data_IF_447566694256
#
_entry.id   IF_447566694256
#
_cell.length_a   1.000
_cell.length_b   1.000
_cell.length_c   1.000
_cell.angle_alpha   90.00
_cell.angle_beta   90.00
_cell.angle_gamma   90.00
#
_symmetry.space_group_name_H-M   'P 1'
#
loop_
_entity.id
_entity.type
_entity.pdbx_description
1 polymer ?
#
# COMPACT_ATOMS: atom_id res chain seq x y z
N UNK A 1 21.97 6.59 -9.60
CA UNK A 1 20.44 6.00 -9.57
C UNK A 1 20.39 5.52 -7.68
N UNK A 2 19.02 6.15 -6.71
CA UNK A 2 19.15 5.16 -5.76
C UNK A 2 18.56 3.75 -5.84
N UNK A 3 18.91 3.15 -5.34
CA UNK A 3 18.67 1.35 -5.10
C UNK A 3 17.05 1.56 -4.78
N UNK A 4 16.95 1.05 -5.82
CA UNK A 4 14.82 0.97 -4.96
C UNK A 4 14.98 -0.12 -3.94
N UNK A 5 14.11 -0.14 -3.29
CA UNK A 5 14.20 -0.87 -2.09
C UNK A 5 13.26 -2.22 -2.46
N UNK A 6 12.72 -2.11 -3.90
CA UNK A 6 11.92 -3.18 -5.01
C UNK A 6 12.87 -4.16 -4.79
N UNK A 7 14.07 -3.98 -5.38
CA UNK A 7 15.37 -4.69 -6.05
C UNK A 7 15.89 -5.41 -5.45
N UNK A 8 16.50 -6.48 -4.63
CA UNK A 8 17.75 -6.61 -3.86
C UNK A 8 18.56 -7.39 -4.84
N UNK A 9 19.73 -7.51 -4.35
CA UNK A 9 20.69 -7.56 -4.69
C UNK A 9 21.12 -9.38 -4.46
N UNK A 10 20.02 -10.35 -4.59
CA UNK A 10 20.31 -11.31 -4.97
C UNK A 10 19.23 -11.84 -5.50
N UNK A 11 18.11 -10.83 -6.60
CA UNK A 11 17.24 -10.96 -7.26
C UNK A 11 16.00 -11.91 -7.05
N UNK A 12 15.73 -11.80 -5.52
CA UNK A 12 14.61 -12.40 -5.15
C UNK A 12 14.22 -11.59 -3.95
N UNK A 13 12.91 -11.36 -4.16
CA UNK A 13 11.75 -10.29 -3.33
C UNK A 13 12.07 -10.71 -2.02
N UNK A 14 12.14 -9.67 -1.02
CA UNK A 14 12.52 -9.85 0.27
C UNK A 14 13.67 -10.57 0.74
N UNK A 15 14.65 -10.69 0.29
CA UNK A 15 15.96 -11.05 0.54
C UNK A 15 17.21 -10.37 0.30
N UNK A 16 17.54 -9.89 0.77
CA UNK A 16 18.87 -9.49 0.63
C UNK A 16 20.12 -9.91 1.26
N UNK A 17 21.30 -9.92 0.75
CA UNK A 17 22.67 -10.80 1.05
C UNK A 17 23.64 -9.61 1.92
N UNK A 18 23.80 -10.01 2.92
CA UNK A 18 24.74 -9.56 3.90
C UNK A 18 26.08 -10.45 3.43
N UNK A 19 27.61 -9.99 4.43
CA UNK A 19 28.18 -10.42 4.39
C UNK A 19 28.56 -11.81 4.60
N UNK A 20 27.77 -12.30 5.58
CA UNK A 20 27.69 -13.64 6.26
C UNK A 20 26.30 -14.46 6.62
N UNK A 21 25.27 -13.69 6.17
CA UNK A 21 23.56 -13.98 6.47
C UNK A 21 22.80 -13.71 5.07
N UNK A 22 22.35 -14.01 4.71
CA UNK A 22 20.40 -13.72 3.56
C UNK A 22 20.04 -12.94 4.69
N UNK A 23 19.44 -11.92 4.84
CA UNK A 23 18.30 -11.40 5.18
C UNK A 23 17.21 -10.98 4.41
N UNK A 24 16.05 -11.54 5.69
CA UNK A 24 14.84 -11.73 4.96
C UNK A 24 13.97 -10.34 5.67
N UNK A 25 12.93 -9.94 4.77
CA UNK A 25 12.59 -8.54 4.82
C UNK A 25 10.77 -8.74 4.55
N UNK A 26 9.83 -8.73 5.40
CA UNK A 26 8.77 -8.98 4.96
C UNK A 26 7.86 -8.16 5.41
N UNK A 27 6.70 -7.11 4.48
CA UNK A 27 5.97 -6.40 5.08
C UNK A 27 4.74 -7.29 5.87
N UNK A 28 4.32 -6.53 6.91
CA UNK A 28 3.22 -7.34 7.67
C UNK A 28 2.05 -7.11 6.91
N UNK A 29 0.91 -7.50 7.01
CA UNK A 29 -0.56 -6.94 7.21
C UNK A 29 -0.75 -5.76 7.94
N UNK A 30 -0.46 -5.68 9.10
CA UNK A 30 -0.47 -4.61 9.95
C UNK A 30 1.09 -3.51 9.79
N UNK A 31 1.34 -3.34 8.72
CA UNK A 31 2.18 -2.07 8.82
C UNK A 31 3.47 -2.28 9.03
N UNK A 32 3.87 -3.45 9.77
CA UNK A 32 5.14 -3.43 9.96
C UNK A 32 6.07 -4.44 8.91
N UNK A 33 7.53 -4.40 9.62
CA UNK A 33 8.35 -5.29 8.75
C UNK A 33 8.76 -6.42 9.59
N UNK A 34 8.50 -7.64 9.40
CA UNK A 34 9.48 -8.72 9.87
C UNK A 34 10.66 -8.89 9.17
N UNK A 35 11.78 -8.76 10.06
CA UNK A 35 13.06 -8.88 10.09
C UNK A 35 13.33 -10.90 10.53
N UNK A 36 13.86 -11.28 9.73
CA UNK A 36 14.61 -13.20 9.58
C UNK A 36 16.10 -12.85 8.91
N UNK A 37 16.87 -14.00 9.85
CA UNK A 37 18.28 -14.41 8.72
C UNK A 37 18.64 -15.53 8.63
N UNK A 38 19.21 -15.88 7.66
CA UNK A 38 20.10 -17.22 7.35
C UNK A 38 21.37 -17.09 6.85
N UNK A 39 22.40 -17.72 8.18
CA UNK A 39 23.53 -17.65 8.04
C UNK A 39 24.18 -18.98 7.10
N UNK A 40 25.36 -18.49 6.16
CA UNK A 40 25.78 -18.84 5.28
C UNK A 40 27.22 -19.66 5.25
N UNK A 41 27.53 -18.98 5.84
CA UNK A 41 29.16 -19.71 6.37
C UNK A 41 29.37 -20.91 6.35
N UNK A 42 28.71 -21.70 7.15
CA UNK A 42 29.01 -22.98 7.50
C UNK A 42 28.52 -24.21 6.21
N UNK A 43 27.19 -23.33 5.76
CA UNK A 43 26.52 -23.89 4.71
C UNK A 43 26.48 -23.92 3.44
N UNK A 44 27.18 -22.83 2.85
CA UNK A 44 27.59 -22.21 1.41
C UNK A 44 26.42 -21.50 1.30
N UNK A 45 26.57 -20.33 0.06
CA UNK A 45 26.05 -19.30 -0.40
C UNK A 45 24.91 -20.13 -0.94
N UNK A 46 24.82 -21.02 -1.84
CA UNK A 46 23.86 -21.59 -2.69
C UNK A 46 22.73 -22.33 -1.48
N UNK A 47 23.67 -23.20 -0.76
CA UNK A 47 22.51 -23.77 0.28
C UNK A 47 21.69 -22.48 1.25
N UNK A 48 22.65 -22.01 1.45
CA UNK A 48 21.84 -20.40 2.83
C UNK A 48 20.87 -19.71 1.73
N UNK A 49 21.33 -19.69 0.73
CA UNK A 49 19.97 -18.96 -0.10
C UNK A 49 18.64 -19.72 -0.45
N UNK A 50 19.11 -20.86 -0.99
CA UNK A 50 18.07 -22.27 -0.80
C UNK A 50 17.17 -22.20 0.15
N UNK A 51 17.37 -22.21 1.23
CA UNK A 51 17.46 -22.16 2.65
C UNK A 51 16.44 -21.06 3.43
N UNK A 52 16.91 -19.17 3.23
CA UNK A 52 16.33 -18.26 2.72
C UNK A 52 15.09 -18.47 1.82
N UNK A 53 14.72 -18.63 0.66
CA UNK A 53 13.87 -18.56 0.11
C UNK A 53 12.83 -19.32 0.30
N UNK A 54 13.17 -20.56 0.77
CA UNK A 54 12.24 -21.52 1.86
C UNK A 54 11.53 -21.11 3.02
N UNK A 55 12.30 -20.44 3.61
CA UNK A 55 12.50 -19.75 5.03
C UNK A 55 10.97 -18.46 4.82
N UNK A 56 11.66 -17.65 3.50
CA UNK A 56 10.56 -16.34 2.82
C UNK A 56 9.24 -17.25 2.62
N UNK A 57 9.06 -18.17 2.17
CA UNK A 57 7.60 -18.40 1.74
C UNK A 57 6.94 -18.84 2.68
N UNK A 58 7.63 -19.82 3.49
CA UNK A 58 6.76 -20.59 4.83
C UNK A 58 6.24 -19.14 5.59
N UNK A 59 7.18 -18.36 6.07
CA UNK A 59 6.77 -17.15 6.88
C UNK A 59 5.47 -16.23 5.59
N UNK A 60 5.73 -15.40 4.66
CA UNK A 60 4.82 -15.48 3.29
C UNK A 60 3.58 -16.07 3.42
N UNK A 61 3.56 -17.00 3.24
CA UNK A 61 2.28 -18.19 3.27
C UNK A 61 1.35 -18.11 4.59
N UNK A 62 2.03 -18.20 5.64
CA UNK A 62 1.84 -18.30 7.23
C UNK A 62 0.81 -16.57 7.11
N UNK A 63 1.32 -15.09 7.01
CA UNK A 63 1.01 -14.40 7.22
C UNK A 63 0.36 -13.97 6.21
N UNK A 64 0.30 -14.40 4.75
CA UNK A 64 -0.37 -13.85 4.06
C UNK A 64 -1.03 -14.45 3.19
N UNK A 65 -1.31 -15.50 3.64
CA UNK A 65 -1.81 -16.67 2.74
C UNK A 65 -2.56 -16.58 1.36
N UNK A 66 -3.16 -16.83 0.95
CA UNK A 66 -3.42 -16.63 -0.20
C UNK A 66 -3.29 -15.09 -1.76
N UNK A 67 -2.79 -14.33 -0.76
CA UNK A 67 -2.23 -12.93 -1.23
C UNK A 67 -0.67 -12.99 -1.57
N UNK A 68 0.03 -14.01 -1.26
CA UNK A 68 1.34 -14.18 -0.75
C UNK A 68 2.07 -14.07 -2.32
N UNK A 69 1.58 -15.38 -2.90
CA UNK A 69 2.22 -15.17 -4.65
C UNK A 69 1.81 -13.28 -5.40
N UNK A 70 0.43 -12.70 -5.27
CA UNK A 70 0.38 -11.40 -5.57
C UNK A 70 1.44 -10.09 -4.99
N UNK A 71 1.80 -10.64 -3.61
CA UNK A 71 3.06 -10.08 -2.72
C UNK A 71 4.42 -10.06 -3.25
N UNK A 72 4.42 -11.63 -4.39
CA UNK A 72 5.55 -11.69 -4.74
C UNK A 72 6.09 -11.04 -6.06
N UNK A 73 4.52 -10.96 -6.82
CA UNK A 73 4.92 -10.90 -8.31
C UNK A 73 4.88 -8.92 -8.24
N UNK A 74 3.94 -8.72 -7.63
CA UNK A 74 3.61 -7.02 -7.77
C UNK A 74 5.02 -6.56 -7.10
N UNK A 75 5.96 -5.52 -7.42
CA UNK A 75 6.58 -4.82 -6.45
C UNK A 75 6.26 -3.73 -6.12
N UNK A 76 4.97 -3.08 -6.60
CA UNK A 76 4.59 -2.12 -6.18
C UNK A 76 2.78 -2.25 -5.22
N UNK A 77 2.70 -2.86 -5.03
CA UNK A 77 1.26 -3.40 -4.02
C UNK A 77 1.36 -2.68 -2.98
N UNK A 78 2.22 -2.62 -2.10
CA UNK A 78 2.34 -2.12 -1.14
C UNK A 78 2.42 -0.26 -1.06
N UNK A 79 2.88 -0.36 -1.77
CA UNK A 79 2.96 1.11 -1.87
C UNK A 79 1.76 2.02 -2.54
N UNK A 80 0.99 1.00 -3.29
CA UNK A 80 -0.17 1.57 -3.93
C UNK A 80 -1.33 1.34 -3.21
N UNK A 81 -1.56 0.29 -2.30
CA UNK A 81 -2.54 -0.16 -1.23
C UNK A 81 -2.62 1.43 -0.15
N UNK A 82 -4.27 1.89 -0.37
CA UNK A 82 -4.03 3.07 0.48
C UNK A 82 -4.07 2.42 1.86
N UNK A 83 -3.90 3.45 3.05
CA UNK A 83 -3.93 2.82 4.31
C UNK A 83 -5.41 2.95 4.86
N UNK A 84 -6.28 3.79 4.69
CA UNK A 84 -7.53 4.19 5.19
C UNK A 84 -8.49 3.86 3.26
N UNK A 85 -9.40 3.41 2.98
CA UNK A 85 -10.36 3.51 1.88
C UNK A 85 -11.52 4.70 2.67
N UNK A 86 -11.01 5.98 3.50
CA UNK A 86 -11.95 6.67 4.36
C UNK A 86 -11.52 8.22 3.39
N UNK A 87 -12.76 8.99 2.63
CA UNK A 87 -12.18 10.34 2.13
C UNK A 87 -11.90 11.43 3.38
N UNK A 88 -10.87 12.15 2.90
CA UNK A 88 -10.30 13.13 3.96
C UNK A 88 -11.15 14.06 3.37
N UNK A 89 -11.63 15.54 5.07
CA UNK A 89 -11.88 16.82 4.71
C UNK A 89 -10.93 17.58 4.44
N UNK A 90 -10.80 18.66 3.09
CA UNK A 90 -9.94 19.33 3.19
C UNK A 90 -10.42 20.52 3.26
N UNK A 91 -9.63 21.85 3.14
CA UNK A 91 -10.14 23.07 3.08
C UNK A 91 -9.58 23.60 2.14
N UNK A 92 -10.26 24.06 0.73
CA UNK A 92 -9.60 24.50 -0.24
C UNK A 92 -9.69 26.25 -0.55
N UNK A 93 -8.89 27.14 -0.52
CA UNK A 93 -9.03 28.48 -0.59
C UNK A 93 -9.85 29.26 -1.95
N UNK A 94 -11.24 29.87 -1.50
CA UNK A 94 -11.80 30.16 -2.22
C UNK A 94 -12.42 31.39 -2.12
N UNK A 95 -11.41 32.45 -2.25
CA UNK A 95 -11.14 33.99 -1.89
C UNK A 95 -12.11 34.82 -2.74
N UNK A 96 -12.88 35.40 -2.11
CA UNK A 96 -14.53 36.03 -2.81
C UNK A 96 -13.60 37.77 -2.00
N UNK A 97 -14.44 38.47 -3.22
CA UNK A 97 -13.82 40.03 -2.65
C UNK A 97 -14.20 40.54 -1.25
N UNK A 98 -15.28 40.00 -0.78
CA UNK A 98 -15.82 40.12 0.37
C UNK A 98 -15.13 39.63 0.92
N UNK A 99 -14.61 38.11 1.37
CA UNK A 99 -13.67 37.25 2.31
C UNK A 99 -12.87 37.19 1.02
N UNK A 100 -11.23 37.80 1.52
CA UNK A 100 -9.90 37.29 0.59
C UNK A 100 -9.73 35.80 1.17
N UNK A 101 -10.04 35.51 2.35
CA UNK A 101 -9.76 34.25 3.36
C UNK A 101 -10.44 32.96 3.28
N UNK A 102 -11.54 33.20 2.71
CA UNK A 102 -12.74 32.16 2.68
C UNK A 102 -12.38 30.53 2.00
N UNK A 103 -12.62 29.51 2.87
CA UNK A 103 -12.61 28.36 2.06
C UNK A 103 -13.27 27.55 2.34
N UNK A 104 -13.25 27.02 1.33
CA UNK A 104 -14.81 25.40 0.95
C UNK A 104 -14.34 24.37 1.29
N UNK A 105 -14.78 23.88 2.36
CA UNK A 105 -14.71 22.82 2.87
C UNK A 105 -15.11 21.33 2.17
N UNK A 106 -14.11 20.77 1.43
CA UNK A 106 -14.55 19.44 1.23
C UNK A 106 -14.20 18.08 1.35
N UNK A 107 -15.05 17.08 0.68
CA UNK A 107 -14.30 16.01 0.93
C UNK A 107 -13.05 15.39 -0.24
N UNK A 108 -11.61 15.07 -0.22
CA UNK A 108 -11.03 14.82 -1.07
C UNK A 108 -10.39 12.83 -0.82
N UNK A 109 -10.95 12.34 -1.98
CA UNK A 109 -9.99 11.12 -1.92
C UNK A 109 -9.22 10.85 -2.47
N UNK A 110 -7.87 10.62 -2.36
CA UNK A 110 -6.40 10.22 -3.40
C UNK A 110 -5.85 9.24 -3.25
N UNK A 111 -5.29 8.99 -4.49
CA UNK A 111 -4.58 7.57 -4.24
C UNK A 111 -4.02 7.35 -5.44
N UNK A 112 -3.16 6.27 -5.60
CA UNK A 112 -1.69 6.11 -6.37
C UNK A 112 -2.29 4.90 -6.93
N UNK A 113 -1.74 5.34 -8.81
CA UNK A 113 -1.83 4.78 -9.97
C UNK A 113 -0.57 4.70 -10.35
N UNK A 114 -0.21 3.55 -11.23
CA UNK A 114 0.63 3.57 -12.19
C UNK A 114 0.71 3.22 -13.74
N UNK A 115 1.32 3.75 -14.77
CA UNK A 115 1.06 4.04 -15.88
C UNK A 115 1.71 2.57 -16.94
N UNK A 116 1.71 2.35 -17.79
CA UNK A 116 1.96 1.17 -18.72
C UNK A 116 3.56 1.40 -18.60
N UNK A 117 4.12 2.32 -18.24
CA UNK A 117 5.67 2.50 -18.16
C UNK A 117 6.29 2.66 -16.47
N UNK A 118 5.96 1.98 -15.57
CA UNK A 118 5.80 2.02 -14.55
C UNK A 118 5.60 3.58 -13.35
N UNK A 119 5.21 4.54 -14.49
CA UNK A 119 5.73 5.46 -13.90
C UNK A 119 4.29 6.33 -12.97
N UNK A 120 4.62 6.70 -11.11
CA UNK A 120 3.62 6.74 -10.07
C UNK A 120 2.39 8.34 -10.92
N UNK A 121 1.24 7.97 -11.08
CA UNK A 121 0.73 8.92 -11.16
C UNK A 121 -0.50 9.11 -9.90
N UNK A 122 -0.62 10.38 -9.70
CA UNK A 122 -1.48 10.81 -8.47
C UNK A 122 -2.82 10.98 -8.51
N UNK A 123 -4.04 10.38 -8.60
CA UNK A 123 -5.21 10.92 -8.57
C UNK A 123 -6.18 11.15 -7.59
N UNK A 124 -6.88 12.29 -7.69
CA UNK A 124 -7.57 12.94 -6.35
C UNK A 124 -9.09 12.96 -7.03
N UNK A 125 -10.04 13.09 -6.32
CA UNK A 125 -11.36 13.48 -6.91
C UNK A 125 -11.79 14.37 -5.26
N UNK A 126 -12.10 15.59 -5.51
CA UNK A 126 -12.80 16.35 -4.76
C UNK A 126 -14.11 16.99 -4.72
N UNK A 127 -15.01 17.10 -3.67
CA UNK A 127 -15.82 17.52 -3.64
C UNK A 127 -16.58 18.30 -2.79
N UNK A 128 -16.93 19.27 -3.24
CA UNK A 128 -17.59 20.58 -2.14
C UNK A 128 -18.43 20.06 -1.03
N UNK A 129 -18.93 19.98 -0.19
CA UNK A 129 -19.71 20.15 0.86
C UNK A 129 -20.78 20.91 0.63
N UNK A 130 -20.32 22.72 0.63
CA UNK A 130 -21.36 23.26 0.11
C UNK A 130 -22.36 23.20 -0.84
N UNK A 131 -21.64 22.83 -2.10
CA UNK A 131 -22.66 22.78 -3.13
C UNK A 131 -23.24 21.52 -3.15
N UNK A 132 -22.90 20.12 -1.96
CA UNK A 132 -23.84 19.16 -2.19
C UNK A 132 -24.45 18.11 -1.24
N UNK A 133 -23.89 19.02 0.08
CA UNK A 133 -24.22 18.54 1.07
C UNK A 133 -23.71 17.31 1.43
N UNK A 134 -23.10 17.32 3.20
CA UNK A 134 -22.36 16.55 3.57
C UNK A 134 -21.93 15.13 3.03
N UNK A 135 -23.57 14.30 3.27
CA UNK A 135 -23.76 13.16 2.82
C UNK A 135 -23.24 13.06 1.70
N UNK A 136 -23.72 13.59 0.47
CA UNK A 136 -23.57 13.40 -1.22
C UNK A 136 -22.30 13.64 -1.48
N UNK A 137 -21.45 14.58 -1.39
CA UNK A 137 -20.14 14.88 -1.33
C UNK A 137 -19.50 13.54 -0.49
N UNK A 138 -19.44 13.00 0.49
CA UNK A 138 -18.47 12.26 1.31
C UNK A 138 -19.45 10.86 0.52
N UNK A 139 -20.24 10.18 -0.21
CA UNK A 139 -20.77 9.39 -0.64
C UNK A 139 -20.13 9.25 -2.15
N UNK A 140 -20.50 10.30 -2.56
CA UNK A 140 -19.59 10.53 -4.11
C UNK A 140 -18.12 10.63 -4.39
N UNK A 141 -16.94 10.71 -3.19
CA UNK A 141 -15.61 10.74 -2.88
C UNK A 141 -15.52 9.46 -2.48
N UNK A 142 -16.30 8.54 -1.46
CA UNK A 142 -15.84 7.54 -1.24
C UNK A 142 -16.43 6.61 -2.34
N UNK A 143 -17.17 6.22 -3.00
CA UNK A 143 -17.72 5.48 -4.58
C UNK A 143 -16.42 5.39 -5.30
N UNK A 144 -15.80 7.05 -5.46
CA UNK A 144 -14.35 6.94 -6.81
C UNK A 144 -13.65 6.16 -6.06
N UNK A 145 -13.05 6.35 -4.77
CA UNK A 145 -11.77 5.47 -3.91
C UNK A 145 -12.42 4.02 -4.05
N UNK A 146 -12.88 3.59 -3.76
CA UNK A 146 -13.59 2.06 -3.74
C UNK A 146 -12.91 1.62 -5.11
N UNK A 147 -14.12 2.28 -6.35
CA UNK A 147 -13.98 1.88 -7.23
C UNK A 147 -12.61 1.79 -8.24
N UNK A 148 -11.76 2.49 -7.73
CA UNK A 148 -10.24 2.62 -7.93
C UNK A 148 -9.87 1.73 -7.24
N UNK A 149 -9.81 1.13 -5.80
CA UNK A 149 -9.18 0.40 -5.48
C UNK A 149 -10.12 -1.13 -5.73
N UNK A 150 -10.98 -1.12 -6.39
CA UNK A 150 -11.82 -2.68 -6.63
C UNK A 150 -11.12 -3.73 -6.34
N UNK A 151 -9.90 -4.05 -7.48
CA UNK A 151 -9.16 -5.48 -7.53
C UNK A 151 -8.33 -5.13 -5.76
N UNK A 152 -8.23 -4.61 -5.00
CA UNK A 152 -7.43 -4.49 -3.77
C UNK A 152 -8.66 -4.65 -2.88
N UNK A 153 -9.64 -4.70 -3.24
CA UNK A 153 -10.90 -4.59 -1.98
C UNK A 153 -10.52 -6.16 -0.72
N UNK A 154 -10.20 -6.96 -1.43
CA UNK A 154 -9.77 -8.35 -0.47
C UNK A 154 -9.19 -8.27 0.09
N UNK A 155 -7.54 -7.55 -0.39
CA UNK A 155 -6.21 -7.40 0.19
C UNK A 155 -6.60 -6.29 1.59
N UNK A 156 -7.38 -5.32 0.99
CA UNK A 156 -7.49 -4.25 2.55
C UNK A 156 -8.36 -4.77 3.33
N UNK A 157 -9.06 -5.77 3.06
CA UNK A 157 -10.02 -6.28 3.75
C UNK A 157 -9.26 -7.03 5.14
N UNK A 158 -8.04 -7.76 4.92
CA UNK A 158 -8.03 -8.18 4.99
C UNK A 158 -6.22 -8.01 6.02
N UNK A 159 -6.42 -7.22 5.58
CA UNK A 159 -4.89 -5.61 6.59
C UNK A 159 -6.08 -4.90 7.77
N UNK A 160 -7.53 -5.18 7.50
CA UNK A 160 -8.37 -4.63 8.86
C UNK A 160 -8.36 -3.28 7.94
N UNK A 161 -8.00 -2.62 6.45
CA UNK A 161 -7.92 -1.30 6.40
C UNK A 161 -9.40 -0.81 5.92
N UNK A 162 -10.33 -1.74 5.68
CA UNK A 162 -12.14 -1.80 5.54
C UNK A 162 -12.16 -1.63 6.96
N UNK A 163 -12.68 -0.38 7.39
CA UNK A 163 -13.76 0.28 8.14
C UNK A 163 -15.40 -0.76 7.37
N UNK A 164 -15.30 -2.30 7.62
CA UNK A 164 -16.87 -2.47 7.97
C UNK A 164 -17.39 -1.45 8.81
N UNK A 165 -18.32 -1.05 8.27
CA UNK A 165 -19.73 -0.84 9.14
C UNK A 165 -20.30 -1.97 9.00
N UNK A 166 -19.85 -2.46 10.44
CA UNK A 166 -21.10 -3.20 10.74
C UNK A 166 -22.02 -2.67 11.38
N UNK A 167 -23.34 -2.80 10.45
CA UNK A 167 -24.62 -2.95 11.26
C UNK A 167 -24.55 -4.77 11.99
N UNK A 168 -24.35 -4.59 13.17
CA UNK A 168 -24.65 -4.77 14.48
C UNK A 168 -26.04 -4.31 14.81
#
# INVERSE_FOLDING_TARGET
MPKSNLITNTGHRFISKAKTAYKIHIHTPDDEVLHRSVGFIKLGEEQGLKKAIQLRNEIGLEMWGKFWPRLLKDPYLMTRLPHSLEPKIIFKPRPTKENPTAKDECFIAAWRNYDANGKLIYRSVVCSINKHGRLAAYTKTKKALLEANKENLEILDFMGRLTSIGLK
#
